data_IF_247283904863
#
_entry.id   IF_247283904863
#
_cell.length_a   1.000
_cell.length_b   1.000
_cell.length_c   1.000
_cell.angle_alpha   90.00
_cell.angle_beta   90.00
_cell.angle_gamma   90.00
#
_symmetry.space_group_name_H-M   'P 1'
#
loop_
_entity.id
_entity.type
_entity.pdbx_description
1 polymer ?
#
# COMPACT_ATOMS: atom_id res chain seq x y z
N UNK A 1 -0.54 -9.96 18.67
CA UNK A 1 0.13 -8.93 17.96
C UNK A 1 -0.04 -8.96 16.64
N UNK A 2 -0.47 -8.00 16.12
CA UNK A 2 -0.64 -8.27 14.83
C UNK A 2 0.06 -8.14 13.73
N UNK A 3 -0.23 -8.73 12.32
CA UNK A 3 1.56 -8.91 11.72
C UNK A 3 1.94 -7.05 11.66
N UNK A 4 3.23 -7.59 10.61
CA UNK A 4 3.77 -6.07 10.63
C UNK A 4 3.15 -5.03 10.16
N UNK A 5 2.39 -4.82 9.39
CA UNK A 5 1.52 -4.06 8.76
C UNK A 5 0.97 -3.39 10.03
N UNK A 6 0.65 -3.54 10.63
CA UNK A 6 -0.20 -3.22 11.68
C UNK A 6 0.12 -2.39 12.87
N UNK A 7 1.55 -3.12 13.40
CA UNK A 7 1.51 -1.86 14.64
C UNK A 7 1.37 -0.67 13.92
N UNK A 8 1.29 0.01 14.52
CA UNK A 8 1.31 1.00 14.06
C UNK A 8 2.35 1.75 13.19
N UNK A 9 3.28 1.06 13.16
CA UNK A 9 4.15 0.90 11.80
C UNK A 9 3.90 1.02 10.93
N UNK A 10 2.32 1.04 10.23
CA UNK A 10 2.30 1.01 8.91
C UNK A 10 2.68 2.66 8.55
N UNK A 11 2.89 3.70 9.21
CA UNK A 11 3.29 5.22 9.61
C UNK A 11 2.02 5.16 9.46
N UNK A 12 0.30 5.23 9.48
CA UNK A 12 -0.70 5.54 9.56
C UNK A 12 -1.37 6.17 10.80
N UNK A 13 -0.93 7.55 10.82
CA UNK A 13 -1.30 8.61 11.90
C UNK A 13 -2.17 8.65 11.17
N UNK A 14 -3.88 8.58 11.90
CA UNK A 14 -5.01 8.93 11.01
C UNK A 14 -5.12 10.67 12.46
N UNK A 15 -4.66 10.97 13.22
CA UNK A 15 -5.17 12.00 14.10
C UNK A 15 -5.52 13.19 12.47
N UNK A 16 -6.56 14.14 13.34
CA UNK A 16 -6.74 14.94 12.51
C UNK A 16 -8.02 14.80 11.68
N UNK A 17 -8.13 13.05 11.31
CA UNK A 17 -9.55 12.88 9.65
C UNK A 17 -9.93 12.81 10.67
N UNK A 18 -11.82 13.04 10.52
CA UNK A 18 -12.98 12.99 10.86
C UNK A 18 -13.04 11.39 11.39
N UNK A 19 -13.53 11.07 12.38
CA UNK A 19 -13.59 10.21 13.49
C UNK A 19 -14.48 8.81 12.37
N UNK A 20 -15.01 9.66 11.42
CA UNK A 20 -15.99 8.60 10.49
C UNK A 20 -14.55 7.80 9.73
N UNK A 21 -13.90 8.45 8.87
CA UNK A 21 -12.76 8.12 8.12
C UNK A 21 -11.68 7.21 9.15
N UNK A 22 -11.41 8.01 9.91
CA UNK A 22 -10.90 6.77 10.85
C UNK A 22 -10.95 5.61 11.50
N UNK A 23 -12.54 5.72 11.54
CA UNK A 23 -13.07 3.81 11.83
C UNK A 23 -13.42 3.11 10.94
N UNK A 24 -13.30 3.82 9.65
CA UNK A 24 -13.33 3.14 8.32
C UNK A 24 -12.03 2.59 7.79
N UNK A 25 -11.10 3.77 7.85
CA UNK A 25 -9.76 3.24 7.31
C UNK A 25 -8.99 2.01 8.26
N UNK A 26 -9.63 2.10 9.84
CA UNK A 26 -8.60 0.90 11.15
C UNK A 26 -9.81 -0.20 11.03
N UNK A 27 -11.09 -0.42 10.10
CA UNK A 27 -11.13 -1.75 9.71
C UNK A 27 -10.94 -1.98 8.47
N UNK A 28 -10.97 -1.16 7.49
CA UNK A 28 -10.28 -1.62 6.79
C UNK A 28 -8.77 -2.33 6.31
N UNK A 29 -8.03 -1.35 6.91
CA UNK A 29 -6.75 -1.89 7.76
C UNK A 29 -6.78 -3.44 8.34
N UNK A 30 -7.26 -3.43 9.65
CA UNK A 30 -7.52 -4.67 10.31
C UNK A 30 -8.08 -6.08 9.30
N UNK A 31 -8.73 -5.98 8.45
CA UNK A 31 -9.51 -7.10 8.07
C UNK A 31 -8.52 -6.90 6.66
N UNK A 32 -7.75 -6.12 6.43
CA UNK A 32 -6.21 -6.59 5.56
C UNK A 32 -5.12 -7.52 6.54
N UNK A 33 -5.08 -6.98 7.50
CA UNK A 33 -4.40 -7.73 8.58
C UNK A 33 -5.04 -9.39 8.81
N UNK A 34 -6.04 -9.58 8.77
CA UNK A 34 -6.60 -10.69 8.61
C UNK A 34 -6.73 -11.82 7.48
N UNK A 35 -6.16 -11.15 6.54
CA UNK A 35 -5.96 -11.72 5.14
C UNK A 35 -7.11 -11.54 4.23
N UNK A 36 -8.21 -10.83 4.75
CA UNK A 36 -9.22 -10.07 3.66
C UNK A 36 -8.72 -8.61 2.86
N UNK A 37 -8.41 -9.27 1.31
CA UNK A 37 -7.85 -8.39 0.59
C UNK A 37 -9.25 -7.33 0.38
N UNK A 38 -9.01 -5.87 0.39
CA UNK A 38 -10.13 -4.89 -0.25
C UNK A 38 -10.56 -5.52 -1.32
N UNK A 39 -11.80 -4.94 -1.33
CA UNK A 39 -13.01 -5.23 -2.77
C UNK A 39 -12.68 -3.63 -3.38
N UNK A 40 -13.05 -3.59 -4.58
CA UNK A 40 -13.01 -2.22 -4.92
C UNK A 40 -13.99 -1.30 -4.49
N UNK A 41 -15.12 -1.95 -3.76
CA UNK A 41 -15.95 -0.71 -3.09
C UNK A 41 -14.95 0.01 -2.09
N UNK A 42 -14.08 -0.83 -1.41
CA UNK A 42 -13.60 -0.55 -0.35
C UNK A 42 -12.31 0.58 -1.06
N UNK A 43 -11.83 -0.15 -1.70
CA UNK A 43 -10.73 0.33 -2.46
C UNK A 43 -11.02 1.98 -3.26
N UNK A 44 -12.49 2.37 -3.50
CA UNK A 44 -13.15 3.35 -3.84
C UNK A 44 -13.40 4.39 -3.20
N UNK A 45 -13.29 3.97 -1.56
CA UNK A 45 -14.26 4.50 -0.50
C UNK A 45 -12.68 5.37 -0.12
N UNK A 46 -11.94 4.37 0.39
CA UNK A 46 -10.48 4.91 0.97
C UNK A 46 -9.85 6.19 -0.18
N UNK A 47 -10.48 6.02 -1.54
CA UNK A 47 -9.85 6.74 -2.45
C UNK A 47 -11.10 8.19 -2.06
N UNK A 48 -12.08 7.92 -2.00
CA UNK A 48 -12.97 9.63 -1.56
C UNK A 48 -12.44 9.68 -0.46
N UNK A 49 -12.40 9.52 0.41
CA UNK A 49 -11.87 9.77 1.64
C UNK A 49 -10.47 10.44 1.83
N UNK A 50 -9.35 10.10 0.92
CA UNK A 50 -8.44 10.62 0.57
C UNK A 50 -8.44 12.28 0.10
N UNK A 51 -9.64 11.72 -0.94
CA UNK A 51 -9.78 13.18 -1.96
C UNK A 51 -10.66 14.52 -0.99
N UNK A 52 -11.26 14.14 -0.42
CA UNK A 52 -12.11 15.19 0.83
C UNK A 52 -11.20 15.59 1.66
N UNK A 53 -10.59 14.88 2.76
CA UNK A 53 -10.04 15.14 3.47
C UNK A 53 -8.60 15.47 2.97
N UNK A 54 -8.08 15.89 1.28
CA UNK A 54 -6.77 16.20 1.29
C UNK A 54 -5.64 15.18 1.52
N UNK A 55 -5.81 13.97 2.33
CA UNK A 55 -4.47 13.47 3.00
C UNK A 55 -3.92 12.32 1.88
N UNK A 56 -3.01 12.89 1.89
CA UNK A 56 -1.53 12.07 0.94
C UNK A 56 -1.68 10.59 1.23
N UNK A 57 -1.28 10.38 2.84
CA UNK A 57 -1.18 9.30 3.46
C UNK A 57 -2.18 8.32 2.70
N UNK A 58 -3.62 8.59 2.67
CA UNK A 58 -4.62 8.10 2.45
C UNK A 58 -4.98 7.85 0.74
N UNK A 59 -4.20 8.97 0.18
CA UNK A 59 -4.08 9.02 -1.49
C UNK A 59 -3.39 7.38 -1.53
N UNK A 60 -2.03 7.23 -0.83
CA UNK A 60 -1.24 6.13 -0.98
C UNK A 60 -1.67 4.69 -0.31
N UNK A 61 -2.26 4.72 0.67
CA UNK A 61 -2.80 3.38 0.95
C UNK A 61 -4.08 3.11 -0.26
N UNK A 62 -4.91 4.33 -0.36
CA UNK A 62 -5.71 3.99 -0.97
C UNK A 62 -5.38 3.03 -2.87
N UNK A 63 -4.45 3.87 -3.17
CA UNK A 63 -3.75 3.16 -4.61
C UNK A 63 -2.86 1.69 -3.76
N UNK A 64 -2.85 1.80 -3.26
CA UNK A 64 -2.12 0.39 -2.67
C UNK A 64 -2.79 -0.26 -2.89
N UNK A 65 -4.30 -0.08 -1.52
CA UNK A 65 -5.15 -1.50 -1.75
C UNK A 65 -5.78 -1.83 -3.18
N UNK A 66 -5.98 -0.39 -4.16
CA UNK A 66 -6.47 -1.03 -5.41
C UNK A 66 -5.43 -1.37 -6.36
N UNK A 67 -3.92 -1.43 -6.25
CA UNK A 67 -2.88 -2.19 -6.57
C UNK A 67 -3.10 -3.59 -6.46
N UNK A 68 -3.79 -4.08 -5.29
CA UNK A 68 -3.94 -5.23 -4.67
C UNK A 68 -4.90 -5.89 -5.20
N UNK A 69 -5.91 -5.24 -5.41
CA UNK A 69 -7.44 -5.80 -6.19
C UNK A 69 -7.06 -6.00 -7.45
N UNK A 70 -6.53 -5.04 -8.01
CA UNK A 70 -6.02 -5.55 -9.55
C UNK A 70 -5.59 -6.44 -9.80
N UNK A 71 -4.22 -7.31 -8.77
CA UNK A 71 -3.39 -8.06 -8.73
C UNK A 71 -4.43 -9.32 -8.61
N UNK A 72 -5.17 -9.02 -7.80
CA UNK A 72 -5.86 -10.31 -7.35
C UNK A 72 -6.85 -10.51 -9.27
N UNK A 73 -7.04 -9.80 -9.54
CA UNK A 73 -7.75 -9.76 -10.50
C UNK A 73 -6.77 -10.09 -11.89
N UNK A 74 -5.77 -10.36 -11.74
CA UNK A 74 -5.03 -10.51 -12.98
C UNK A 74 -4.54 -9.45 -14.00
N UNK A 75 -4.76 -8.41 -13.33
CA UNK A 75 -4.75 -7.29 -14.20
C UNK A 75 -3.53 -6.11 -13.76
N UNK A 76 -2.26 -6.65 -14.54
CA UNK A 76 -1.13 -6.50 -14.06
C UNK A 76 -0.66 -5.26 -13.95
N UNK A 77 -0.97 -4.69 -15.35
CA UNK A 77 -0.75 -3.25 -16.08
C UNK A 77 -1.54 -2.04 -15.36
N UNK A 78 -2.39 -2.59 -14.59
CA UNK A 78 -3.18 -1.39 -13.55
C UNK A 78 -2.50 -1.69 -12.41
N UNK A 79 -2.27 -2.81 -11.94
CA UNK A 79 -1.41 -2.45 -10.50
C UNK A 79 -0.30 -2.39 -10.76
N UNK A 80 0.33 -2.02 -11.99
CA UNK A 80 2.04 -1.66 -11.53
C UNK A 80 1.68 0.33 -11.73
N UNK A 81 0.73 0.38 -12.58
CA UNK A 81 0.38 1.76 -12.34
C UNK A 81 -0.05 2.34 -11.13
N UNK A 82 -1.02 1.46 -10.29
CA UNK A 82 -0.85 1.86 -9.06
C UNK A 82 0.05 1.88 -8.07
N UNK A 83 0.34 0.83 -8.09
CA UNK A 83 2.35 0.98 -7.13
C UNK A 83 2.90 2.11 -7.43
N UNK A 84 3.41 2.74 -8.59
CA UNK A 84 3.97 3.72 -9.05
C UNK A 84 3.58 4.72 -8.59
N UNK A 85 1.99 5.11 -8.66
CA UNK A 85 1.47 6.18 -8.14
C UNK A 85 1.59 6.15 -6.44
N UNK A 86 1.29 5.13 -5.78
CA UNK A 86 1.40 4.70 -4.72
C UNK A 86 2.31 5.18 -4.07
N UNK A 87 4.06 4.85 -4.52
CA UNK A 87 5.16 5.15 -3.96
C UNK A 87 5.73 6.56 -4.04
N UNK A 88 4.79 7.43 -4.95
CA UNK A 88 5.06 8.50 -4.68
C UNK A 88 4.34 9.28 -3.70
N UNK A 89 3.13 9.13 -3.04
CA UNK A 89 2.87 9.84 -1.94
C UNK A 89 3.25 8.65 -0.83
N UNK A 90 3.77 7.52 -1.00
CA UNK A 90 4.31 7.19 0.70
C UNK A 90 5.64 6.92 0.90
N UNK A 91 6.54 7.55 -0.20
CA UNK A 91 7.94 8.08 0.05
C UNK A 91 7.59 9.78 0.58
N UNK A 92 7.21 11.11 -0.34
CA UNK A 92 6.61 12.09 0.32
C UNK A 92 5.86 12.09 1.62
N UNK A 93 5.52 10.94 2.19
CA UNK A 93 4.60 11.01 3.88
C UNK A 93 5.40 10.01 4.80
N UNK A 94 6.72 9.69 4.31
CA UNK A 94 7.67 8.79 4.75
C UNK A 94 6.79 7.44 5.57
N UNK A 95 5.87 6.61 4.76
CA UNK A 95 5.63 5.69 5.38
C UNK A 95 6.33 4.39 5.17
N UNK A 96 7.47 4.28 5.22
CA UNK A 96 8.74 3.28 4.88
C UNK A 96 8.36 1.92 4.56
N UNK A 97 7.55 1.72 5.81
CA UNK A 97 7.34 0.28 5.59
C UNK A 97 6.36 -0.05 5.03
N UNK A 98 5.05 0.78 4.39
CA UNK A 98 3.76 0.27 3.14
C UNK A 98 5.36 0.71 2.11
N UNK A 99 5.90 1.74 2.00
CA UNK A 99 6.93 1.43 0.97
C UNK A 99 7.60 0.25 0.54
N UNK A 100 8.18 -0.91 1.78
CA UNK A 100 8.54 -1.30 1.64
C UNK A 100 7.99 -2.83 0.46
N UNK A 101 6.59 -2.60 1.36
CA UNK A 101 5.49 -3.48 0.45
C UNK A 101 5.43 -3.74 -1.11
N UNK A 102 4.83 -2.29 -0.93
CA UNK A 102 4.53 -1.95 -2.42
C UNK A 102 5.66 -2.13 -3.20
N UNK A 103 6.79 -1.78 -3.20
CA UNK A 103 8.34 -2.61 -3.81
C UNK A 103 8.29 -3.77 -3.93
N UNK A 104 7.89 -4.62 -3.22
CA UNK A 104 8.05 -5.61 -3.28
C UNK A 104 7.02 -6.58 -3.99
N UNK A 105 5.38 -6.17 -3.87
CA UNK A 105 4.82 -6.38 -5.08
C UNK A 105 5.10 -5.87 -6.32
N UNK A 106 5.48 -4.62 -6.41
CA UNK A 106 6.15 -4.38 -7.91
C UNK A 106 7.19 -5.42 -8.34
N UNK A 107 7.85 -5.94 -7.87
CA UNK A 107 8.90 -6.58 -8.29
C UNK A 107 8.16 -8.01 -8.44
N UNK A 108 7.21 -8.83 -7.66
CA UNK A 108 6.16 -9.53 -8.09
C UNK A 108 5.27 -9.30 -9.49
N UNK A 109 4.94 -8.51 -10.11
CA UNK A 109 3.97 -8.41 -10.97
C UNK A 109 5.11 -8.21 -12.03
N UNK A 110 6.18 -7.27 -12.18
CA UNK A 110 7.35 -7.51 -12.91
C UNK A 110 7.68 -8.64 -13.34
N UNK A 111 7.80 -9.60 -12.30
CA UNK A 111 8.19 -11.00 -12.53
C UNK A 111 6.94 -11.77 -13.89
N UNK A 112 5.95 -11.28 -12.96
CA UNK A 112 4.92 -12.21 -14.04
C UNK A 112 4.90 -11.86 -15.16
N UNK A 113 5.48 -10.59 -15.42
CA UNK A 113 5.48 -9.50 -16.90
C UNK A 113 6.51 -10.09 -17.58
N UNK A 114 7.52 -10.91 -16.90
CA UNK A 114 8.66 -11.13 -17.51
C UNK A 114 10.00 -9.93 -17.82
N UNK A 115 9.49 -8.80 -17.08
CA UNK A 115 10.28 -8.10 -16.89
C UNK A 115 11.44 -8.06 -15.74
N UNK A 116 12.43 -8.44 -16.01
CA UNK A 116 13.37 -8.98 -15.34
C UNK A 116 14.00 -7.50 -14.44
N UNK A 117 14.39 -6.69 -14.99
CA UNK A 117 15.46 -5.43 -14.64
C UNK A 117 14.07 -4.97 -13.32
N UNK A 118 12.82 -4.45 -14.12
CA UNK A 118 11.94 -3.57 -12.98
C UNK A 118 11.93 -4.55 -11.71
N UNK A 119 11.89 -6.25 -11.68
CA UNK A 119 11.18 -6.86 -11.10
C UNK A 119 12.86 -6.99 -9.89
N UNK A 120 14.40 -6.84 -10.68
CA UNK A 120 15.22 -7.18 -9.20
C UNK A 120 15.27 -5.26 -8.90
N UNK A 121 14.92 -4.51 -9.67
CA UNK A 121 15.27 -2.98 -8.91
C UNK A 121 14.40 -2.94 -7.84
N UNK A 122 12.92 -3.68 -8.58
CA UNK A 122 11.76 -3.43 -7.20
C UNK A 122 12.22 -3.96 -6.37
N UNK A 123 12.63 -5.66 -5.67
CA UNK A 123 13.06 -5.93 -4.67
C UNK A 123 14.20 -5.89 -4.24
N UNK A 124 15.09 -4.93 -4.91
CA UNK A 124 16.46 -4.33 -4.15
C UNK A 124 15.98 -3.17 -3.28
N UNK A 125 14.86 -2.61 -4.27
CA UNK A 125 14.36 -0.74 -3.24
C UNK A 125 13.64 -1.92 -2.15
N UNK A 126 12.28 -2.59 -1.95
CA UNK A 126 11.70 -3.31 -0.98
C UNK A 126 12.88 -3.88 0.04
N UNK A 127 13.77 -4.59 -0.06
CA UNK A 127 15.31 -4.74 1.03
C UNK A 127 16.09 -3.96 1.46
N UNK A 128 15.93 -2.68 0.52
CA UNK A 128 16.76 -1.72 1.14
C UNK A 128 15.65 -0.56 2.23
N UNK A 129 14.74 -0.55 1.92
CA UNK A 129 13.62 0.23 3.12
C UNK A 129 13.51 -0.75 4.31
N UNK A 130 13.28 -2.04 3.66
CA UNK A 130 13.13 -3.57 4.76
C UNK A 130 14.44 -3.06 6.04
N UNK A 131 15.50 -3.14 5.53
CA UNK A 131 17.09 -3.32 6.25
C UNK A 131 16.64 -1.82 7.09
N UNK A 132 16.86 -1.31 5.97
CA UNK A 132 16.97 0.60 6.99
C UNK A 132 16.20 0.97 7.96
N UNK A 133 15.09 0.28 7.74
CA UNK A 133 13.84 0.65 9.21
C UNK A 133 13.21 -0.44 9.95
N UNK A 134 14.57 -1.62 9.98
CA UNK A 134 13.95 -2.94 10.01
C UNK A 134 12.83 -3.40 10.23
N UNK A 135 12.26 -3.31 8.92
CA UNK A 135 10.91 -4.01 8.93
C UNK A 135 11.42 -5.09 7.91
N UNK A 136 10.73 -6.50 8.35
CA UNK A 136 11.00 -7.64 7.53
C UNK A 136 9.64 -8.70 7.24
N UNK A 137 9.52 -9.24 6.43
CA UNK A 137 8.39 -9.53 5.89
C UNK A 137 8.77 -11.15 5.95
#
# INVERSE_FOLDING_TARGET
MTAWGFRKGTGMDLKGLPQTVQNFIEETIQNRENGKFPDNETCQKVMEYAADTGSQKLAGLGLYYLAEYYWQNDQYENTLQCLTESIGYLKNEQMYELLARTYNMMGAVSDRKNNRMLALSSYYNSLKYAEKYHFYY
#
